data_IF_170135517471
#
_entry.id   IF_170135517471
#
_cell.length_a   1.000
_cell.length_b   1.000
_cell.length_c   1.000
_cell.angle_alpha   90.00
_cell.angle_beta   90.00
_cell.angle_gamma   90.00
#
_symmetry.space_group_name_H-M   'P 1'
#
loop_
_entity.id
_entity.type
_entity.pdbx_description
1 polymer ?
#
# COMPACT_ATOMS: atom_id res chain seq x y z
N UNK A 1 10.36 1.25 -9.18
CA UNK A 1 9.60 0.75 -7.50
C UNK A 1 10.57 1.67 -6.70
N UNK A 2 11.05 0.71 -5.83
CA UNK A 2 11.86 1.26 -4.66
C UNK A 2 12.28 2.45 -4.83
N UNK A 3 13.09 2.90 -5.92
CA UNK A 3 13.89 4.02 -5.99
C UNK A 3 12.67 5.35 -6.36
N UNK A 4 11.32 5.10 -6.74
CA UNK A 4 10.14 5.81 -6.87
C UNK A 4 9.75 6.08 -5.06
N UNK A 5 9.56 5.16 -4.60
CA UNK A 5 9.03 5.12 -3.21
C UNK A 5 9.84 5.99 -2.11
N UNK A 6 11.23 5.30 -2.43
CA UNK A 6 12.17 6.53 -1.62
C UNK A 6 12.18 7.85 -2.11
N UNK A 7 11.91 8.27 -3.24
CA UNK A 7 11.75 9.84 -3.96
C UNK A 7 10.50 10.15 -3.26
N UNK A 8 9.48 9.34 -3.53
CA UNK A 8 7.88 9.97 -3.05
C UNK A 8 7.69 10.14 -1.67
N UNK A 9 8.33 9.24 -0.90
CA UNK A 9 8.17 8.99 0.80
C UNK A 9 8.62 10.66 1.49
N UNK A 10 9.54 10.81 1.11
CA UNK A 10 9.73 12.79 1.47
C UNK A 10 8.46 13.84 1.55
N UNK A 11 7.69 13.56 0.34
CA UNK A 11 6.58 14.21 -0.16
C UNK A 11 5.20 14.31 0.87
N UNK A 12 5.15 12.87 1.03
CA UNK A 12 3.82 12.39 2.10
C UNK A 12 3.45 13.19 3.36
N UNK A 13 4.75 13.74 3.94
CA UNK A 13 4.52 14.55 5.02
C UNK A 13 5.22 13.72 6.41
N UNK A 14 4.72 14.59 7.72
CA UNK A 14 4.37 13.59 8.92
C UNK A 14 3.31 13.38 9.23
N UNK A 15 2.17 13.76 8.95
CA UNK A 15 0.75 13.15 9.59
C UNK A 15 0.65 11.56 8.91
N UNK A 16 -0.72 11.42 9.25
CA UNK A 16 -1.08 9.91 8.73
C UNK A 16 -0.95 9.68 6.74
N UNK A 17 -1.09 8.74 6.71
CA UNK A 17 -0.86 8.16 4.90
C UNK A 17 -0.40 7.07 4.47
N UNK A 18 -1.36 6.43 3.62
CA UNK A 18 -1.17 5.34 2.73
C UNK A 18 -0.67 6.16 1.58
N UNK A 19 0.47 4.96 1.16
CA UNK A 19 0.39 4.86 -0.38
C UNK A 19 1.10 3.82 -1.34
N UNK A 20 0.77 4.08 -2.51
CA UNK A 20 1.17 2.45 -3.36
C UNK A 20 2.39 3.22 -4.47
N UNK A 21 3.66 2.85 -4.07
CA UNK A 21 4.30 3.55 -4.84
C UNK A 21 4.76 2.54 -6.12
N UNK A 22 4.03 1.16 -5.90
CA UNK A 22 3.66 0.35 -6.99
C UNK A 22 2.65 0.53 -8.01
N UNK A 23 1.57 0.95 -7.45
CA UNK A 23 0.30 1.45 -8.08
C UNK A 23 0.54 3.01 -8.71
N UNK A 24 1.06 4.18 -8.54
CA UNK A 24 1.95 5.54 -8.89
C UNK A 24 2.28 4.88 -10.00
N UNK A 25 3.70 3.63 -9.96
CA UNK A 25 5.03 3.33 -10.75
C UNK A 25 3.84 2.78 -11.82
N UNK A 26 2.94 1.94 -12.15
CA UNK A 26 1.98 1.94 -12.79
C UNK A 26 1.41 2.16 -13.95
N UNK A 27 1.11 3.31 -13.05
CA UNK A 27 -0.35 4.80 -13.84
C UNK A 27 0.78 5.24 -15.07
N UNK A 28 2.18 5.75 -13.98
CA UNK A 28 2.84 6.21 -14.91
C UNK A 28 3.69 5.47 -16.03
N UNK A 29 3.61 4.14 -16.20
CA UNK A 29 4.41 3.05 -17.11
C UNK A 29 3.26 2.86 -17.80
N UNK A 30 1.94 3.12 -17.89
CA UNK A 30 1.11 2.73 -18.73
C UNK A 30 0.84 4.15 -19.73
N UNK A 31 0.88 4.86 -18.89
CA UNK A 31 1.31 6.59 -19.80
C UNK A 31 2.17 6.40 -20.47
N UNK A 32 3.74 6.03 -19.99
CA UNK A 32 4.67 6.01 -20.52
C UNK A 32 4.73 5.54 -22.48
N UNK A 33 4.11 4.45 -21.73
CA UNK A 33 3.75 3.79 -23.71
C UNK A 33 3.44 4.62 -24.51
N UNK A 34 2.70 5.56 -24.39
CA UNK A 34 2.16 6.29 -25.42
C UNK A 34 2.65 7.64 -25.58
N UNK A 35 3.97 7.96 -24.68
CA UNK A 35 4.55 9.07 -24.62
C UNK A 35 6.04 9.09 -25.76
N UNK A 36 6.47 10.07 -25.91
CA UNK A 36 7.36 10.41 -27.17
C UNK A 36 8.19 11.56 -26.77
N UNK A 37 8.97 12.07 -27.68
CA UNK A 37 9.88 12.99 -27.01
C UNK A 37 10.34 13.58 -25.82
N UNK A 38 10.45 14.21 -25.31
CA UNK A 38 11.35 15.09 -23.99
C UNK A 38 10.36 14.55 -22.81
N UNK A 39 8.73 14.36 -22.99
CA UNK A 39 7.83 13.92 -22.05
C UNK A 39 8.28 12.05 -21.98
N UNK A 40 8.62 11.33 -22.96
CA UNK A 40 9.15 9.95 -22.98
C UNK A 40 10.51 9.96 -22.39
N UNK A 41 11.26 10.74 -22.20
CA UNK A 41 12.47 10.90 -21.89
C UNK A 41 12.72 11.62 -20.05
N UNK A 42 11.71 12.11 -19.69
CA UNK A 42 11.34 12.32 -18.40
C UNK A 42 10.37 10.78 -17.31
N UNK A 43 9.35 11.22 -18.72
CA UNK A 43 8.91 9.60 -17.85
C UNK A 43 10.00 8.19 -17.64
N UNK A 44 11.01 7.76 -18.56
CA UNK A 44 11.61 6.97 -18.41
C UNK A 44 12.76 7.29 -17.60
N UNK A 45 13.13 8.52 -17.19
CA UNK A 45 14.26 8.81 -16.07
C UNK A 45 13.41 9.07 -14.87
N UNK A 46 12.16 9.24 -14.70
CA UNK A 46 11.54 8.61 -13.52
C UNK A 46 10.87 7.19 -13.27
N UNK A 47 10.90 6.64 -13.93
CA UNK A 47 10.62 4.88 -13.81
C UNK A 47 12.00 4.07 -13.66
N UNK A 48 12.59 4.58 -14.21
CA UNK A 48 13.78 3.89 -13.74
C UNK A 48 14.18 2.39 -15.36
N UNK A 49 13.47 2.92 -16.22
CA UNK A 49 13.35 1.41 -17.04
C UNK A 49 12.88 2.51 -18.69
N UNK A 50 12.61 1.51 -19.49
CA UNK A 50 11.89 1.95 -21.18
C UNK A 50 11.10 1.56 -20.87
N UNK A 51 10.04 2.38 -22.11
CA UNK A 51 8.84 2.06 -22.10
C UNK A 51 8.14 0.68 -22.28
N UNK A 52 9.17 0.20 -22.75
CA UNK A 52 8.88 -1.15 -23.67
C UNK A 52 9.06 -2.26 -22.55
N UNK A 53 10.16 -2.24 -21.51
CA UNK A 53 10.15 -2.98 -20.40
C UNK A 53 8.93 -2.14 -19.04
N UNK A 54 8.64 -1.06 -19.08
CA UNK A 54 7.28 -0.63 -18.08
C UNK A 54 6.42 -1.49 -18.46
N UNK A 55 5.93 -1.37 -20.03
CA UNK A 55 4.96 -2.41 -20.50
C UNK A 55 4.84 -3.73 -19.70
N UNK A 56 6.01 -4.45 -19.96
CA UNK A 56 5.89 -5.51 -19.60
C UNK A 56 6.19 -5.57 -18.35
N UNK A 57 6.96 -4.80 -17.66
CA UNK A 57 6.48 -4.67 -15.66
C UNK A 57 5.16 -4.27 -15.84
N UNK A 58 3.89 -3.88 -16.47
CA UNK A 58 2.31 -3.38 -15.99
C UNK A 58 2.11 -4.88 -16.08
N UNK A 59 1.95 -5.71 -17.53
CA UNK A 59 1.62 -7.02 -17.28
C UNK A 59 2.17 -8.11 -16.71
N UNK A 60 3.42 -8.16 -16.21
CA UNK A 60 3.72 -9.07 -15.22
C UNK A 60 3.04 -8.43 -13.81
N UNK A 61 3.11 -7.36 -13.68
CA UNK A 61 2.37 -6.79 -12.02
C UNK A 61 1.23 -7.09 -11.88
N UNK A 62 0.31 -7.04 -13.08
CA UNK A 62 -0.64 -7.66 -12.94
C UNK A 62 -1.35 -9.39 -13.27
N UNK A 63 -0.08 -9.81 -13.75
CA UNK A 63 -0.59 -11.54 -13.40
C UNK A 63 0.27 -11.27 -12.30
N UNK A 64 0.96 -11.15 -11.55
CA UNK A 64 1.78 -11.54 -10.30
C UNK A 64 1.33 -11.48 -9.08
N UNK A 65 0.66 -9.99 -8.79
CA UNK A 65 -0.03 -9.45 -8.13
C UNK A 65 -1.65 -10.40 -8.23
N UNK A 66 -2.46 -10.98 -9.10
CA UNK A 66 -3.65 -11.02 -8.79
C UNK A 66 -3.68 -12.47 -8.21
N UNK A 67 -2.43 -13.36 -8.88
CA UNK A 67 -2.08 -14.69 -8.20
C UNK A 67 -2.30 -14.53 -6.73
N UNK A 68 -2.02 -13.96 -6.34
CA UNK A 68 -1.73 -13.35 -4.62
C UNK A 68 -3.16 -13.81 -4.21
N UNK A 69 -4.64 -13.32 -4.56
CA UNK A 69 -5.37 -13.42 -4.09
C UNK A 69 -6.07 -12.30 -2.56
N UNK A 70 -4.91 -11.87 -2.18
CA UNK A 70 -4.46 -11.19 -1.18
C UNK A 70 -4.11 -9.51 -1.92
N UNK A 71 -3.50 -9.67 -2.98
CA UNK A 71 -3.47 -8.23 -3.79
C UNK A 71 -4.03 -8.31 -5.07
N UNK A 72 -5.23 -7.49 -4.89
CA UNK A 72 -5.96 -6.97 -6.00
C UNK A 72 -5.53 -6.20 -7.10
N UNK A 73 -4.86 -5.74 -8.14
CA UNK A 73 -4.28 -4.94 -8.70
C UNK A 73 -5.27 -4.29 -10.04
N UNK A 74 -5.38 -3.80 -10.45
CA UNK A 74 -6.42 -3.54 -11.65
C UNK A 74 -6.26 -1.58 -12.34
N UNK A 75 -5.52 -1.65 -13.39
CA UNK A 75 -5.56 -0.54 -13.68
C UNK A 75 -6.66 -0.26 -15.39
N UNK A 76 -7.11 0.85 -15.19
CA UNK A 76 -7.63 1.23 -16.26
C UNK A 76 -8.04 2.48 -16.96
N UNK A 77 -7.99 2.61 -18.00
CA UNK A 77 -7.55 3.95 -18.72
C UNK A 77 -9.47 4.23 -19.59
N UNK A 78 -10.03 5.79 -19.10
CA UNK A 78 -11.03 5.52 -19.21
C UNK A 78 -10.64 7.14 -20.65
N UNK A 79 -11.64 7.12 -21.33
CA UNK A 79 -11.76 8.23 -22.53
C UNK A 79 -12.34 8.59 -23.30
N UNK A 80 -12.38 9.77 -23.63
CA UNK A 80 -13.45 10.60 -24.44
C UNK A 80 -13.12 10.63 -25.81
N UNK A 81 -11.77 10.05 -25.64
CA UNK A 81 -10.83 10.59 -26.98
C UNK A 81 -10.69 8.92 -27.86
N UNK A 82 -10.62 8.98 -28.98
CA UNK A 82 -9.58 7.42 -29.46
C UNK A 82 -8.28 7.15 -28.97
N UNK A 83 -7.86 6.26 -28.40
CA UNK A 83 -6.83 5.47 -28.30
C UNK A 83 -6.36 4.76 -29.67
N UNK A 84 -4.82 5.06 -29.58
CA UNK A 84 -3.75 4.93 -30.42
C UNK A 84 -3.91 2.95 -30.49
N UNK A 85 -4.01 2.36 -31.46
CA UNK A 85 -4.13 0.63 -31.93
C UNK A 85 -2.82 0.28 -31.01
N UNK A 86 -1.91 0.79 -31.58
CA UNK A 86 -0.53 0.33 -31.43
C UNK A 86 -0.88 0.36 -29.60
N UNK A 87 -1.01 1.35 -29.00
CA UNK A 87 -0.90 1.94 -27.33
C UNK A 87 -1.62 0.75 -26.61
N UNK A 88 -3.15 0.04 -27.18
CA UNK A 88 -4.02 -0.83 -26.47
C UNK A 88 -3.03 -1.73 -26.48
N UNK A 89 -2.58 -2.52 -28.18
CA UNK A 89 -1.82 -3.97 -27.53
C UNK A 89 -0.61 -3.82 -27.15
N UNK A 90 0.51 -2.50 -27.04
CA UNK A 90 1.44 -2.82 -25.72
C UNK A 90 1.07 -2.94 -24.61
N UNK A 91 -0.47 -2.98 -24.13
CA UNK A 91 -0.53 -3.17 -22.39
C UNK A 91 -1.73 -4.11 -22.54
N UNK A 92 -1.72 -5.35 -22.66
CA UNK A 92 -2.79 -6.10 -22.80
C UNK A 92 -3.21 -6.43 -21.28
N UNK A 93 -2.82 -6.18 -20.47
CA UNK A 93 -3.28 -5.80 -18.78
C UNK A 93 -3.82 -4.96 -18.44
N UNK A 94 -4.22 -3.47 -19.36
CA UNK A 94 -4.64 -2.12 -18.78
C UNK A 94 -5.85 -1.97 -19.84
N UNK A 95 -7.03 -2.31 -19.05
CA UNK A 95 -8.08 -1.68 -19.23
C UNK A 95 -8.72 -0.76 -20.26
N UNK A 96 -9.40 -0.66 -21.09
CA UNK A 96 -9.93 0.80 -21.91
C UNK A 96 -11.39 0.78 -21.85
N UNK A 97 -11.60 2.08 -21.47
CA UNK A 97 -13.42 2.01 -21.57
C UNK A 97 -13.64 3.50 -22.13
N UNK A 98 -15.06 3.77 -22.77
CA UNK A 98 -15.45 5.19 -22.77
C UNK A 98 -15.24 6.00 -21.96
N UNK A 99 -15.17 7.09 -21.29
CA UNK A 99 -15.21 7.34 -19.64
C UNK A 99 -17.21 8.03 -20.09
N UNK A 100 -17.42 7.46 -18.53
CA UNK A 100 -18.66 7.50 -18.02
C UNK A 100 -18.01 7.06 -16.66
N UNK A 101 -18.49 8.32 -16.28
CA UNK A 101 -18.40 8.53 -14.39
C UNK A 101 -19.03 7.67 -13.63
N UNK A 102 -20.13 7.51 -13.72
CA UNK A 102 -21.27 6.47 -13.16
C UNK A 102 -19.92 4.79 -13.22
N UNK A 103 -19.60 4.65 -14.90
CA UNK A 103 -19.08 3.29 -14.89
C UNK A 103 -17.72 3.92 -14.05
N UNK A 104 -17.14 4.30 -14.21
CA UNK A 104 -15.68 4.21 -13.64
C UNK A 104 -15.96 4.50 -11.85
N UNK A 105 -17.12 4.92 -11.29
CA UNK A 105 -17.07 4.83 -10.10
C UNK A 105 -17.45 3.36 -9.57
N UNK A 106 -18.84 2.80 -10.36
CA UNK A 106 -19.09 1.58 -10.22
C UNK A 106 -18.07 -0.39 -10.27
N UNK A 107 -16.95 0.55 -11.30
CA UNK A 107 -15.71 -0.15 -11.60
C UNK A 107 -14.67 -0.21 -10.33
N UNK A 108 -14.40 1.62 -9.68
CA UNK A 108 -13.85 1.57 -8.79
C UNK A 108 -14.48 1.02 -7.54
N UNK A 109 -15.35 0.94 -7.68
CA UNK A 109 -16.35 0.50 -6.16
C UNK A 109 -16.13 -1.75 -6.06
N UNK A 110 -16.26 -2.02 -7.04
CA UNK A 110 -15.61 -3.03 -7.58
C UNK A 110 -14.42 -3.74 -7.50
N UNK A 111 -13.58 -3.09 -7.99
CA UNK A 111 -12.35 -3.72 -7.89
C UNK A 111 -11.88 -3.48 -6.48
N UNK A 112 -11.96 -2.43 -5.74
CA UNK A 112 -11.92 -2.27 -4.20
C UNK A 112 -12.83 -2.69 -3.53
N UNK A 113 -14.03 -3.78 -3.75
CA UNK A 113 -14.43 -4.36 -2.61
C UNK A 113 -15.30 -3.48 -2.12
N UNK A 114 -16.25 -2.26 -2.55
CA UNK A 114 -16.82 -1.47 -1.52
C UNK A 114 -15.87 -0.76 -1.22
N UNK A 115 -14.31 -0.71 -0.69
CA UNK A 115 -13.44 0.15 -0.02
C UNK A 115 -13.66 1.74 -0.66
N UNK A 116 -13.72 1.75 -2.21
CA UNK A 116 -13.42 3.37 -2.40
C UNK A 116 -14.84 3.06 -2.53
N UNK A 117 -15.55 3.71 -2.82
CA UNK A 117 -17.06 4.27 -3.36
C UNK A 117 -17.66 4.65 -4.54
N UNK A 118 -16.51 6.05 -4.62
CA UNK A 118 -16.51 6.53 -5.91
C UNK A 118 -15.03 7.34 -6.22
N UNK A 119 -14.74 7.21 -7.76
CA UNK A 119 -13.44 8.22 -7.78
C UNK A 119 -13.29 9.33 -7.08
N UNK A 120 -12.19 9.24 -6.91
CA UNK A 120 -11.79 10.69 -5.91
C UNK A 120 -10.95 11.84 -6.55
N UNK A 121 -11.48 11.79 -7.59
CA UNK A 121 -10.94 12.92 -8.81
C UNK A 121 -12.71 13.51 -9.32
N UNK A 122 -12.42 14.75 -10.00
CA UNK A 122 -13.75 15.49 -10.80
C UNK A 122 -13.42 15.40 -11.89
N UNK A 123 -14.37 14.56 -12.67
CA UNK A 123 -14.33 14.65 -13.91
C UNK A 123 -15.46 15.28 -14.93
N UNK A 124 -14.40 16.54 -15.06
CA UNK A 124 -15.20 17.26 -15.70
C UNK A 124 -15.46 17.49 -17.33
N UNK A 125 -16.00 17.98 -18.40
CA UNK A 125 -16.37 18.23 -19.54
C UNK A 125 -15.03 18.27 -20.30
N UNK A 126 -13.75 18.97 -19.93
CA UNK A 126 -12.72 19.20 -20.27
C UNK A 126 -11.36 17.84 -20.07
N UNK A 127 -11.81 16.73 -18.88
CA UNK A 127 -10.68 15.49 -18.81
C UNK A 127 -11.26 14.41 -19.95
N UNK A 128 -10.43 14.61 -20.76
CA UNK A 128 -10.28 13.86 -21.76
C UNK A 128 -9.60 12.62 -21.75
N UNK A 129 -9.25 12.11 -21.09
CA UNK A 129 -9.01 10.89 -20.39
C UNK A 129 -8.65 11.06 -19.01
N UNK A 130 -9.02 9.82 -18.01
CA UNK A 130 -8.57 9.54 -16.83
C UNK A 130 -7.65 7.81 -16.63
N UNK A 131 -6.91 8.37 -16.13
CA UNK A 131 -6.38 6.72 -15.82
C UNK A 131 -6.24 6.74 -14.18
N UNK A 132 -7.17 5.18 -14.15
CA UNK A 132 -7.28 4.88 -12.36
C UNK A 132 -6.52 3.41 -12.63
N UNK A 133 -5.33 3.89 -11.31
CA UNK A 133 -4.93 2.57 -10.59
C UNK A 133 -5.62 2.03 -9.59
N UNK A 134 -6.03 0.69 -9.28
CA UNK A 134 -6.91 0.62 -8.30
C UNK A 134 -5.65 -0.65 -7.50
N UNK A 135 -5.46 -0.67 -6.54
CA UNK A 135 -4.71 -1.70 -5.27
C UNK A 135 -5.23 -1.92 -4.13
N UNK A 136 -5.63 -3.20 -3.71
CA UNK A 136 -6.23 -3.61 -2.38
C UNK A 136 -5.59 -4.68 -2.27
N UNK A 137 -5.48 -4.63 -0.87
CA UNK A 137 -5.09 -5.64 0.37
C UNK A 137 -6.05 -6.63 0.78
N UNK A 138 -6.17 -7.52 0.76
CA UNK A 138 -6.92 -8.24 1.65
C UNK A 138 -6.03 -9.50 1.70
N UNK A 139 -4.93 -9.64 2.81
CA UNK A 139 -4.39 -10.56 3.43
C UNK A 139 -5.15 -11.01 4.56
N UNK A 140 -4.73 -12.42 4.63
CA UNK A 140 -4.68 -13.04 6.33
C UNK A 140 -3.27 -12.95 6.62
N UNK A 141 -3.40 -13.12 7.96
CA UNK A 141 -1.82 -13.59 8.67
C UNK A 141 -1.48 -14.78 8.27
N UNK A 142 -0.25 -15.32 8.23
CA UNK A 142 -0.16 -16.96 7.94
C UNK A 142 0.00 -17.79 9.64
N UNK A 143 0.29 -16.32 10.78
CA UNK A 143 0.02 -16.44 12.10
C UNK A 143 -0.94 -15.22 12.84
N UNK A 144 -1.95 -15.62 12.64
CA UNK A 144 -3.21 -14.58 13.27
C UNK A 144 -2.41 -14.32 14.73
N UNK A 145 -3.22 -12.75 15.00
CA UNK A 145 -3.16 -12.83 16.60
C UNK A 145 -4.31 -13.05 17.08
N UNK A 146 -3.89 -14.07 18.39
CA UNK A 146 -5.77 -14.22 19.20
C UNK A 146 -6.13 -13.42 19.67
N UNK A 147 -7.53 -12.73 19.41
CA UNK A 147 -8.45 -11.79 19.63
C UNK A 147 -8.59 -12.03 21.18
N UNK A 148 -8.84 -13.05 21.32
CA UNK A 148 -8.70 -13.06 23.48
C UNK A 148 -7.44 -12.12 23.87
N UNK A 149 -6.34 -12.05 23.32
CA UNK A 149 -5.05 -11.20 23.98
C UNK A 149 -5.28 -9.76 23.63
N UNK A 150 -6.17 -9.22 22.63
CA UNK A 150 -5.88 -8.17 22.54
C UNK A 150 -6.78 -7.03 23.57
N UNK A 151 -5.95 -6.17 24.06
CA UNK A 151 -6.29 -5.47 25.35
C UNK A 151 -6.53 -4.31 24.68
N UNK A 152 -6.96 -2.55 25.35
CA UNK A 152 -6.55 -1.37 25.61
C UNK A 152 -4.83 -1.46 26.10
N UNK A 153 -4.46 -0.56 25.23
CA UNK A 153 -2.87 -0.10 25.56
C UNK A 153 -2.57 1.65 25.00
N UNK A 154 -1.91 2.52 26.02
CA UNK A 154 -1.84 3.59 25.80
C UNK A 154 -0.68 3.67 24.35
N UNK A 155 -0.68 4.41 23.63
CA UNK A 155 -0.11 4.83 22.54
C UNK A 155 -0.39 6.73 22.51
N UNK A 156 0.82 6.86 22.35
CA UNK A 156 1.57 8.19 22.10
C UNK A 156 1.36 8.94 20.86
N UNK A 157 0.26 9.28 20.04
CA UNK A 157 0.78 10.01 18.75
C UNK A 157 1.83 11.04 18.60
N UNK A 158 2.35 11.49 17.22
CA UNK A 158 3.58 11.89 17.30
C UNK A 158 3.20 13.57 17.43
N UNK A 159 1.55 14.19 17.91
CA UNK A 159 1.64 15.20 18.79
C UNK A 159 1.50 15.35 20.05
N UNK A 160 1.92 14.36 20.78
CA UNK A 160 1.79 13.71 22.24
C UNK A 160 0.48 13.32 22.37
N UNK A 161 -0.44 13.47 21.98
CA UNK A 161 -1.64 12.79 22.60
C UNK A 161 -1.91 11.79 23.20
N UNK A 162 -2.00 11.07 24.14
CA UNK A 162 -1.75 9.79 24.77
C UNK A 162 -3.61 9.02 24.54
N UNK A 163 -3.72 7.83 24.36
CA UNK A 163 -5.06 7.32 24.26
C UNK A 163 -5.07 5.78 24.00
N UNK A 164 -5.26 5.71 25.18
CA UNK A 164 -5.41 3.40 25.14
C UNK A 164 -6.05 2.99 23.88
N UNK A 165 -5.81 2.58 23.20
CA UNK A 165 -6.35 1.84 21.77
C UNK A 165 -6.22 0.24 21.52
N UNK A 166 -6.94 -0.44 21.17
CA UNK A 166 -7.10 -1.93 21.02
C UNK A 166 -5.97 -2.24 20.37
N UNK A 167 -5.52 -2.95 21.07
CA UNK A 167 -3.88 -3.29 21.22
C UNK A 167 -3.54 -4.91 20.96
N UNK A 168 -3.26 -5.70 19.68
CA UNK A 168 -3.01 -7.05 19.17
C UNK A 168 -1.70 -7.32 20.43
N UNK A 169 -1.93 -9.08 20.81
CA UNK A 169 -0.42 -9.11 21.47
C UNK A 169 0.00 -10.67 20.75
N UNK A 170 0.84 -10.62 20.15
CA UNK A 170 1.38 -11.84 20.38
C UNK A 170 3.24 -12.26 20.16
N UNK A 171 3.46 -13.38 20.40
CA UNK A 171 5.03 -14.00 20.34
C UNK A 171 5.40 -14.20 19.17
N UNK A 172 6.61 -14.20 18.27
CA UNK A 172 6.84 -14.54 17.34
C UNK A 172 8.14 -14.76 17.51
N UNK A 173 8.49 -16.09 16.90
CA UNK A 173 10.62 -16.14 16.56
C UNK A 173 11.22 -15.03 16.78
N UNK A 174 12.33 -15.19 17.14
CA UNK A 174 13.43 -13.34 16.85
C UNK A 174 13.83 -13.71 15.67
N UNK A 175 13.93 -14.54 14.33
CA UNK A 175 14.22 -14.59 13.45
C UNK A 175 12.90 -13.55 12.44
N UNK A 176 11.74 -13.27 13.06
CA UNK A 176 10.76 -12.50 12.25
C UNK A 176 11.14 -11.09 12.28
N UNK A 177 12.22 -10.96 13.44
CA UNK A 177 12.46 -9.53 14.04
C UNK A 177 14.20 -8.62 13.71
N UNK A 178 14.24 -7.60 13.11
CA UNK A 178 15.69 -7.09 13.32
C UNK A 178 15.36 -5.88 13.28
N UNK A 179 16.53 -5.48 13.67
CA UNK A 179 17.38 -3.45 13.54
C UNK A 179 18.08 -3.29 12.60
N UNK A 180 16.89 -2.33 11.54
CA UNK A 180 18.04 -1.96 11.11
C UNK A 180 18.69 -0.89 10.58
N UNK A 181 19.04 0.21 9.57
CA UNK A 181 19.89 1.09 9.86
C UNK A 181 18.96 2.23 10.53
N UNK A 182 19.68 3.47 11.28
CA UNK A 182 18.73 4.17 12.14
C UNK A 182 18.04 3.67 13.20
N UNK A 183 18.47 2.59 13.27
CA UNK A 183 17.74 2.38 14.86
C UNK A 183 16.68 1.66 14.86
N UNK A 184 16.36 1.51 13.63
CA UNK A 184 14.47 0.75 13.34
C UNK A 184 13.80 -0.18 13.79
N UNK A 185 13.70 -0.59 14.41
CA UNK A 185 12.99 -1.92 14.68
C UNK A 185 12.07 -2.92 13.86
N UNK A 186 12.37 -3.85 12.60
CA UNK A 186 11.02 -3.75 12.37
C UNK A 186 10.51 -5.62 12.52
N UNK A 187 9.42 -5.78 12.12
CA UNK A 187 8.98 -6.70 12.09
C UNK A 187 8.23 -7.47 10.96
N UNK A 188 8.64 -8.59 10.56
CA UNK A 188 8.22 -9.24 9.23
C UNK A 188 7.18 -10.48 9.30
N UNK A 189 6.05 -9.96 9.21
CA UNK A 189 4.58 -10.83 8.91
C UNK A 189 4.36 -11.25 7.70
N UNK A 190 4.72 -12.82 7.72
CA UNK A 190 4.30 -13.37 6.62
C UNK A 190 2.67 -13.75 6.43
N UNK A 191 2.06 -13.15 5.11
CA UNK A 191 0.50 -13.63 4.94
C UNK A 191 0.27 -14.73 4.74
N UNK A 192 -1.53 -15.35 4.60
CA UNK A 192 -1.17 -16.66 4.41
C UNK A 192 -1.25 -17.03 2.51
N UNK A 193 -0.35 -17.85 2.68
CA UNK A 193 -0.52 -18.11 0.50
C UNK A 193 -2.18 -18.24 0.32
N UNK A 194 -2.35 -17.77 -0.87
CA UNK A 194 -3.92 -17.61 -1.41
C UNK A 194 -3.69 -19.02 -1.73
N UNK A 195 -2.73 -19.77 -2.73
CA UNK A 195 -2.68 -21.36 -3.24
C UNK A 195 -1.66 -21.88 -2.78
N UNK A 196 -1.55 -23.34 -2.76
CA UNK A 196 -0.66 -23.70 -2.32
C UNK A 196 0.92 -23.32 -3.06
N UNK A 197 1.57 -23.48 -2.99
CA UNK A 197 2.88 -23.18 -4.04
C UNK A 197 3.11 -21.70 -4.37
N UNK A 198 2.44 -20.68 -3.93
CA UNK A 198 3.05 -19.61 -3.84
C UNK A 198 3.43 -18.74 -3.00
N UNK A 199 4.63 -17.91 -2.98
CA UNK A 199 4.82 -17.22 -1.99
C UNK A 199 4.07 -15.73 -1.10
N UNK A 200 3.55 -15.47 -0.13
CA UNK A 200 2.89 -15.17 0.24
C UNK A 200 3.36 -13.91 0.55
N UNK A 201 2.48 -12.74 0.21
CA UNK A 201 2.60 -11.19 0.32
C UNK A 201 3.28 -11.09 1.76
N UNK A 202 4.09 -10.13 2.26
CA UNK A 202 4.88 -10.20 3.62
C UNK A 202 4.52 -8.12 4.20
N UNK A 203 4.13 -8.33 5.34
CA UNK A 203 3.92 -6.80 5.80
C UNK A 203 4.93 -6.81 7.10
N UNK A 204 5.79 -5.92 6.42
CA UNK A 204 6.59 -5.32 7.46
C UNK A 204 6.41 -4.12 8.19
N UNK A 205 6.39 -3.99 9.32
CA UNK A 205 5.90 -3.08 10.69
C UNK A 205 7.52 -2.36 10.80
N UNK A 206 7.67 -1.29 11.01
CA UNK A 206 9.01 -0.39 11.58
C UNK A 206 8.86 0.70 12.40
N UNK A 207 9.20 0.53 13.66
CA UNK A 207 9.39 1.34 14.59
C UNK A 207 10.92 2.23 14.68
N UNK A 208 10.61 3.14 14.54
CA UNK A 208 11.80 3.79 14.20
C UNK A 208 12.27 4.68 15.61
N UNK A 209 13.07 5.49 15.98
CA UNK A 209 13.32 6.64 17.04
C UNK A 209 12.02 7.64 17.17
N UNK A 210 11.78 7.96 18.20
CA UNK A 210 10.49 8.66 18.71
C UNK A 210 10.21 10.37 17.30
N UNK A 211 11.72 10.77 17.03
CA UNK A 211 11.83 11.66 16.32
C UNK A 211 12.67 11.54 14.84
N UNK A 212 12.53 9.85 14.53
CA UNK A 212 12.91 10.00 13.05
C UNK A 212 11.80 10.03 11.99
N UNK A 213 12.22 10.95 10.89
CA UNK A 213 11.62 10.87 9.65
C UNK A 213 10.47 9.36 9.32
N UNK A 214 9.40 10.01 8.78
CA UNK A 214 8.54 8.84 8.42
C UNK A 214 9.58 7.72 7.37
N UNK A 215 9.45 8.96 6.42
CA UNK A 215 10.54 8.09 4.87
C UNK A 215 11.64 7.20 5.28
N UNK A 216 12.41 8.06 6.65
CA UNK A 216 13.64 7.14 7.15
C UNK A 216 13.26 5.45 7.47
N UNK A 217 12.01 5.78 8.41
CA UNK A 217 11.56 4.66 9.25
C UNK A 217 10.97 3.28 7.63
N UNK A 218 10.66 4.23 6.73
CA UNK A 218 9.33 2.97 5.95
C UNK A 218 10.39 2.51 4.93
N UNK A 219 11.61 3.43 4.15
CA UNK A 219 12.67 2.77 3.70
C UNK A 219 13.70 1.56 4.24
N UNK A 220 13.66 1.76 5.75
CA UNK A 220 14.02 0.48 6.61
C UNK A 220 13.13 -1.04 6.73
N UNK A 221 12.23 -0.91 5.80
CA UNK A 221 11.01 -2.21 5.66
C UNK A 221 12.07 -2.96 4.62
N UNK A 222 12.30 -2.25 3.23
CA UNK A 222 13.32 -3.01 2.55
C UNK A 222 14.94 -2.67 2.46
N UNK A 223 14.97 -2.58 3.87
CA UNK A 223 16.42 -2.61 4.21
C UNK A 223 17.12 -4.22 3.42
N UNK A 224 18.24 -4.44 2.57
CA UNK A 224 18.40 -5.66 2.54
C UNK A 224 19.19 -6.36 3.63
N UNK A 225 19.31 -7.47 3.25
CA UNK A 225 19.69 -8.45 4.33
C UNK A 225 20.57 -8.26 4.73
N UNK A 226 21.95 -7.86 4.23
CA UNK A 226 23.20 -7.45 4.87
C UNK A 226 23.13 -6.48 6.04
N UNK A 227 22.31 -5.33 5.57
CA UNK A 227 22.24 -4.18 6.47
C UNK A 227 21.14 -4.60 7.87
N UNK A 228 20.95 -5.56 8.26
CA UNK A 228 20.30 -6.17 9.24
C UNK A 228 20.86 -6.75 10.24
N UNK A 229 20.61 -6.29 11.05
CA UNK A 229 21.09 -6.78 12.62
C UNK A 229 19.89 -7.71 13.59
N UNK A 230 20.21 -8.97 13.42
CA UNK A 230 18.98 -10.08 14.32
C UNK A 230 19.12 -9.48 16.19
N UNK A 231 17.71 -9.62 15.98
CA UNK A 231 17.28 -9.77 17.69
C UNK A 231 18.31 -10.83 18.46
N UNK A 232 18.90 -10.76 19.89
CA UNK A 232 19.63 -11.70 20.77
C UNK A 232 18.55 -12.08 21.51
N UNK A 233 17.37 -12.66 21.28
CA UNK A 233 16.23 -13.03 21.68
C UNK A 233 16.17 -14.28 21.33
N UNK A 234 15.44 -15.43 22.03
CA UNK A 234 14.58 -16.70 21.33
C UNK A 234 13.15 -16.25 20.54
N UNK A 235 12.25 -15.01 21.12
CA UNK A 235 11.38 -14.64 20.46
C UNK A 235 11.33 -13.15 20.80
N UNK A 236 9.97 -12.12 20.01
CA UNK A 236 9.61 -11.19 20.29
C UNK A 236 8.51 -11.22 20.62
N UNK A 237 8.17 -10.40 21.85
CA UNK A 237 6.55 -9.90 22.40
C UNK A 237 6.09 -8.84 21.68
N UNK A 238 5.53 -9.21 20.67
CA UNK A 238 4.63 -8.08 20.14
C UNK A 238 3.33 -7.87 20.38
N UNK A 239 3.03 -5.91 20.79
CA UNK A 239 1.92 -5.33 20.89
C UNK A 239 2.14 -4.62 19.65
N UNK A 240 0.78 -4.84 18.94
CA UNK A 240 0.65 -3.86 17.72
C UNK A 240 -1.25 -3.74 17.91
N UNK A 241 -0.78 -2.36 17.45
CA UNK A 241 -3.04 -1.17 17.59
C UNK A 241 -3.59 -2.14 16.18
N UNK A 242 -4.62 -2.13 16.59
CA UNK A 242 -5.29 -2.37 15.32
C UNK A 242 -5.07 -0.99 14.46
N UNK A 243 -5.60 -1.11 13.67
CA UNK A 243 -5.75 0.28 12.78
C UNK A 243 -6.46 0.11 11.10
N UNK A 244 -7.16 1.45 11.06
CA UNK A 244 -7.72 1.76 9.72
C UNK A 244 -7.16 2.89 9.28
N UNK A 245 -6.76 2.99 7.81
CA UNK A 245 -5.79 4.04 7.65
C UNK A 245 -6.79 4.59 6.28
N UNK A 246 -7.07 5.83 5.32
CA UNK A 246 -7.71 6.11 4.40
C UNK A 246 -6.81 7.23 3.86
N UNK A 247 -6.15 7.12 2.93
CA UNK A 247 -5.52 8.10 1.99
C UNK A 247 -6.29 8.54 0.53
N UNK A 248 -6.66 9.83 0.55
CA UNK A 248 -6.85 10.53 -1.22
C UNK A 248 -5.95 11.54 -1.18
N UNK A 249 -4.53 11.00 -1.96
CA UNK A 249 -3.24 12.10 -2.45
C UNK A 249 -3.61 12.46 -3.72
N UNK A 250 -3.98 13.63 -4.17
CA UNK A 250 -3.67 14.22 -5.69
C UNK A 250 -2.07 14.09 -5.80
N UNK A 251 -1.55 13.51 -6.67
CA UNK A 251 -0.39 13.31 -6.61
C UNK A 251 -0.04 14.37 -8.10
N UNK A 252 -0.49 15.01 -8.72
CA UNK A 252 -0.29 15.59 -9.62
C UNK A 252 1.27 17.13 -9.39
N UNK A 253 1.21 17.17 -8.76
CA UNK A 253 2.61 18.30 -8.59
C UNK A 253 3.88 16.82 -7.74
N UNK A 254 3.40 16.07 -7.18
CA UNK A 254 4.36 15.28 -6.80
C UNK A 254 5.19 14.33 -8.27
N UNK A 255 4.57 14.17 -9.09
CA UNK A 255 4.71 13.44 -11.03
C UNK A 255 5.66 14.74 -11.57
N UNK A 256 5.22 15.96 -11.04
CA UNK A 256 6.53 17.43 -11.64
C UNK A 256 7.40 17.09 -10.68
N UNK A 257 6.94 16.95 -9.41
CA UNK A 257 9.11 16.91 -8.38
C UNK A 257 9.64 15.85 -8.47
N UNK A 258 8.90 14.43 -8.44
CA UNK A 258 9.70 13.38 -9.34
C UNK A 258 10.64 13.35 -10.38
N UNK A 259 10.26 14.34 -11.41
CA UNK A 259 11.14 14.69 -12.55
C UNK A 259 10.39 14.68 -13.98
N UNK A 260 9.03 14.85 -13.74
CA UNK A 260 7.96 14.70 -15.10
C UNK A 260 7.04 15.93 -15.52
N UNK A 261 7.42 16.84 -15.04
CA UNK A 261 6.79 18.38 -15.27
C UNK A 261 5.90 18.27 -16.36
N UNK A 262 6.97 18.07 -17.96
CA UNK A 262 6.25 18.07 -19.31
C UNK A 262 5.33 17.62 -19.53
N UNK A 263 5.16 16.63 -18.71
CA UNK A 263 3.75 15.62 -19.29
C UNK A 263 2.69 16.37 -18.47
N UNK A 264 2.35 17.21 -17.46
CA UNK A 264 1.41 18.00 -16.75
C UNK A 264 1.22 19.59 -17.85
N UNK A 265 1.58 19.72 -18.86
CA UNK A 265 1.16 20.80 -19.75
C UNK A 265 1.21 20.59 -20.51
N UNK A 266 0.69 21.56 -21.83
CA UNK A 266 0.54 21.43 -23.24
C UNK A 266 1.47 21.04 -24.10
N UNK A 267 2.60 21.20 -23.88
CA UNK A 267 4.03 20.73 -24.29
C UNK A 267 4.27 19.06 -24.18
N UNK A 268 3.28 18.06 -23.37
CA UNK A 268 3.36 16.89 -23.42
C UNK A 268 2.85 16.62 -24.59
N UNK A 269 3.72 15.28 -24.90
CA UNK A 269 3.86 14.52 -26.14
C UNK A 269 3.36 12.99 -25.63
N UNK A 270 1.93 12.90 -25.82
CA UNK A 270 0.76 11.99 -25.56
C UNK A 270 0.61 11.08 -27.20
N UNK A 271 1.07 11.40 -28.18
CA UNK A 271 0.73 11.11 -29.41
C UNK A 271 0.87 9.52 -29.69
N UNK A 272 1.68 8.80 -29.05
CA UNK A 272 1.68 7.36 -28.92
C UNK A 272 0.35 6.40 -28.59
N UNK A 273 -0.35 7.76 -27.44
CA UNK A 273 -2.07 7.19 -26.72
C UNK A 273 -2.84 7.30 -27.46
N UNK A 274 -2.84 8.61 -28.20
CA UNK A 274 -3.91 8.91 -29.07
C UNK A 274 -3.72 10.60 -29.90
N UNK A 275 -4.26 10.08 -31.31
CA UNK A 275 -4.29 11.45 -32.28
C UNK A 275 -4.43 12.79 -31.90
N UNK A 276 -5.50 12.62 -30.50
CA UNK A 276 -5.54 14.22 -30.05
C UNK A 276 -4.61 14.48 -28.89
N UNK A 277 -4.13 15.77 -28.95
CA UNK A 277 -3.37 16.19 -28.33
C UNK A 277 -3.61 15.72 -26.80
N UNK A 278 -3.06 15.29 -25.96
CA UNK A 278 -3.31 15.03 -24.03
C UNK A 278 -2.39 15.46 -23.36
N UNK A 279 -2.53 16.28 -22.04
CA UNK A 279 -1.80 16.21 -21.11
C UNK A 279 -2.39 15.40 -20.07
N UNK A 280 -1.28 15.11 -18.88
CA UNK A 280 -2.25 14.29 -17.81
C UNK A 280 -2.35 15.98 -16.99
N UNK A 281 -3.80 15.71 -16.43
CA UNK A 281 -4.23 17.11 -16.40
C UNK A 281 -4.30 16.46 -14.17
N UNK A 282 -4.44 15.44 -14.12
CA UNK A 282 -4.25 15.04 -12.81
C UNK A 282 -4.33 13.70 -12.92
N UNK A 283 -3.56 13.71 -11.27
CA UNK A 283 -2.93 11.97 -11.49
C UNK A 283 -3.16 11.68 -9.37
N UNK A 284 -4.71 11.20 -9.08
CA UNK A 284 -5.25 11.01 -8.27
C UNK A 284 -4.70 9.84 -7.37
N UNK A 285 -4.73 9.12 -6.14
CA UNK A 285 -4.22 8.09 -5.80
C UNK A 285 -5.03 7.71 -4.31
N UNK A 286 -5.62 6.94 -4.49
CA UNK A 286 -6.77 6.59 -3.42
C UNK A 286 -6.25 5.20 -2.67
N UNK A 287 -6.27 4.93 -1.20
CA UNK A 287 -5.61 4.45 -0.54
C UNK A 287 -6.37 3.57 0.46
N UNK A 288 -6.47 2.54 0.81
CA UNK A 288 -7.08 2.34 2.31
C UNK A 288 -6.01 1.05 2.77
N UNK A 289 -5.84 1.13 4.04
CA UNK A 289 -5.69 -0.30 4.65
C UNK A 289 -6.05 -1.00 5.90
N UNK A 290 -6.23 -1.46 6.22
CA UNK A 290 -7.03 -2.03 7.39
C UNK A 290 -6.31 -3.12 8.34
N UNK A 291 -5.93 -3.06 9.94
CA UNK A 291 -4.88 -4.24 10.15
C UNK A 291 -5.85 -4.50 11.65
N UNK A 292 -6.03 -6.22 11.60
CA UNK A 292 -6.72 -6.72 12.89
C UNK A 292 -6.29 -7.93 12.53
N UNK A 293 -6.93 -8.67 13.83
CA UNK A 293 -6.31 -9.99 14.52
C UNK A 293 -6.07 -11.00 13.39
N UNK A 294 -6.93 -10.96 12.04
CA UNK A 294 -6.64 -11.97 11.21
C UNK A 294 -5.71 -11.94 9.81
N UNK A 295 -5.62 -10.45 9.84
CA UNK A 295 -4.72 -9.75 8.90
C UNK A 295 -5.50 -8.71 8.42
N UNK A 296 -5.31 -8.49 7.36
CA UNK A 296 -5.36 -6.75 6.77
C UNK A 296 -6.38 -7.48 5.28
N UNK A 297 -7.56 -7.14 6.59
CA UNK A 297 -9.31 -7.33 6.27
C UNK A 297 -9.76 -8.85 6.52
N UNK A 298 -10.42 -9.24 7.58
CA UNK A 298 -10.82 -10.50 7.77
C UNK A 298 -11.90 -10.20 9.46
N UNK A 299 -13.23 -11.06 9.03
CA UNK A 299 -14.04 -11.14 9.98
C UNK A 299 -14.10 -12.89 10.25
N UNK A 300 -13.76 -13.78 11.62
CA UNK A 300 -14.77 -14.83 11.80
C UNK A 300 -13.83 -15.65 13.08
N UNK A 301 -14.89 -15.85 14.59
CA UNK A 301 -13.88 -15.99 15.71
C UNK A 301 -14.01 -17.74 15.60
N UNK A 302 -12.77 -18.51 16.08
CA UNK A 302 -12.30 -19.99 16.44
C UNK A 302 -11.68 -20.22 17.68
N UNK A 303 -12.68 -20.35 18.59
CA UNK A 303 -11.55 -20.78 19.95
C UNK A 303 -11.64 -22.08 20.49
N UNK A 304 -10.59 -22.40 20.55
CA UNK A 304 -9.59 -23.43 21.07
C UNK A 304 -8.73 -23.38 22.56
N UNK A 305 -9.28 -24.37 23.80
CA UNK A 305 -8.41 -23.99 24.71
C UNK A 305 -7.65 -25.08 25.24
N UNK A 306 -6.60 -24.94 25.66
CA UNK A 306 -5.41 -25.76 25.79
C UNK A 306 -5.13 -25.97 27.50
N UNK A 307 -4.49 -26.96 28.35
CA UNK A 307 -4.19 -26.94 29.79
C UNK A 307 -2.75 -26.94 29.76
N UNK A 308 -2.03 -26.53 31.09
CA UNK A 308 -0.85 -26.35 31.41
C UNK A 308 -0.16 -27.67 31.34
N UNK A 309 1.15 -27.25 30.78
CA UNK A 309 2.07 -28.14 31.24
C UNK A 309 3.50 -28.01 31.93
N UNK A 310 4.54 -28.49 32.50
CA UNK A 310 5.40 -28.02 33.35
C UNK A 310 5.95 -26.67 32.34
N UNK A 311 6.91 -25.70 33.70
CA UNK A 311 7.34 -24.54 33.14
C UNK A 311 8.80 -24.85 31.60
N UNK A 312 8.58 -24.20 30.90
CA UNK A 312 9.60 -24.52 29.73
C UNK A 312 10.56 -23.76 29.95
N UNK A 313 12.18 -24.23 30.02
CA UNK A 313 13.25 -23.32 30.04
C UNK A 313 13.12 -21.62 30.08
N UNK A 314 13.30 -20.98 30.76
CA UNK A 314 13.51 -19.61 30.71
C UNK A 314 13.88 -19.02 29.07
N UNK A 315 13.35 -18.73 28.31
CA UNK A 315 13.27 -17.72 27.58
C UNK A 315 13.50 -16.55 27.01
N UNK A 316 14.51 -16.23 26.50
CA UNK A 316 14.54 -14.41 26.34
C UNK A 316 13.81 -14.13 25.34
N UNK A 317 13.04 -13.16 26.00
CA UNK A 317 12.27 -12.53 25.38
C UNK A 317 12.09 -11.16 25.14
N UNK A 318 12.13 -10.45 24.36
CA UNK A 318 12.53 -9.10 23.68
C UNK A 318 11.02 -8.14 23.17
N UNK A 319 10.73 -7.14 23.85
CA UNK A 319 9.23 -6.54 23.44
C UNK A 319 9.28 -5.80 22.85
N UNK A 320 8.38 -5.90 21.61
CA UNK A 320 8.33 -4.85 20.91
C UNK A 320 7.16 -4.06 20.38
N UNK A 321 7.12 -2.98 21.16
CA UNK A 321 5.51 -2.64 21.27
C UNK A 321 5.57 -1.21 20.36
N UNK A 322 4.34 -1.05 19.49
CA UNK A 322 4.28 -0.24 18.79
C UNK A 322 3.10 0.95 19.26
N UNK A 323 3.75 1.57 20.53
CA UNK A 323 3.10 2.64 20.86
C UNK A 323 2.78 3.78 20.58
N UNK A 324 3.79 4.02 19.59
CA UNK A 324 4.28 5.67 19.40
C UNK A 324 4.08 5.60 17.37
N UNK A 325 4.42 6.26 16.80
CA UNK A 325 4.45 6.70 15.52
C UNK A 325 5.32 5.72 14.87
N UNK A 326 4.44 4.79 13.68
CA UNK A 326 5.54 3.20 13.41
C UNK A 326 4.61 3.78 11.78
N UNK A 327 5.89 2.87 11.10
CA UNK A 327 5.50 2.64 9.30
C UNK A 327 5.14 1.01 9.34
N UNK A 328 4.43 1.26 7.78
CA UNK A 328 4.27 -0.20 8.10
C UNK A 328 4.57 -0.50 6.01
N UNK A 329 5.08 -1.17 5.63
CA UNK A 329 5.20 -1.74 3.93
C UNK A 329 4.60 -2.89 3.61
N UNK A 330 3.74 -2.89 2.88
CA UNK A 330 3.26 -4.14 1.91
C UNK A 330 3.68 -4.59 1.15
N UNK A 331 4.81 -5.57 1.13
CA UNK A 331 5.83 -5.97 0.02
C UNK A 331 5.11 -7.39 -0.88
N UNK A 332 5.48 -7.55 -1.99
CA UNK A 332 5.91 -8.83 -2.81
C UNK A 332 6.03 -10.10 -2.03
N UNK A 333 6.00 -11.14 -2.62
CA UNK A 333 6.67 -12.53 -1.23
C UNK A 333 7.92 -12.17 -1.06
N UNK A 334 8.91 -12.27 -2.38
CA UNK A 334 10.16 -11.91 -2.27
C UNK A 334 10.71 -10.98 -0.85
N UNK A 335 9.86 -10.05 -0.57
CA UNK A 335 9.82 -9.08 0.55
C UNK A 335 10.58 -7.78 0.14
N UNK A 336 10.48 -7.69 -1.52
CA UNK A 336 11.76 -6.46 -2.16
C UNK A 336 11.07 -5.58 -3.20
N UNK A 337 9.91 -5.85 -3.07
CA UNK A 337 8.69 -4.57 -3.98
C UNK A 337 8.17 -4.21 -3.25
N UNK A 338 8.20 -2.19 -2.40
CA UNK A 338 7.13 -2.21 -1.79
C UNK A 338 5.77 -1.36 -2.58
N UNK A 339 4.57 -2.30 -2.23
CA UNK A 339 3.39 -2.22 -2.73
C UNK A 339 2.93 -1.03 -2.09
N UNK A 340 2.83 -1.28 -0.79
CA UNK A 340 2.07 -0.29 -0.48
C UNK A 340 2.91 -0.14 1.18
N UNK A 341 2.91 1.55 1.65
CA UNK A 341 3.46 2.12 1.94
C UNK A 341 2.73 2.86 3.41
N UNK A 342 2.66 2.35 4.55
CA UNK A 342 2.08 3.52 5.31
C UNK A 342 2.57 4.37 6.55
N UNK A 343 1.93 5.17 6.84
CA UNK A 343 2.71 5.83 8.27
C UNK A 343 1.55 6.29 9.18
N UNK A 344 1.55 5.68 10.63
CA UNK A 344 0.55 6.15 11.65
C UNK A 344 1.01 7.04 12.39
N UNK A 345 0.59 8.34 12.87
CA UNK A 345 1.47 9.54 13.44
C UNK A 345 -0.01 9.46 14.01
N UNK A 346 -0.67 9.69 13.71
CA UNK A 346 -1.91 9.80 14.88
C UNK A 346 -2.79 8.58 15.27
N UNK A 347 -3.32 8.99 16.46
CA UNK A 347 -3.74 7.45 17.07
C UNK A 347 -5.11 6.70 16.50
N UNK A 348 -4.49 5.32 16.38
CA UNK A 348 -4.77 4.68 15.41
C UNK A 348 -6.17 4.30 15.68
N UNK A 349 -7.45 4.34 14.34
CA UNK A 349 -8.90 3.74 14.63
C UNK A 349 -9.38 2.43 14.40
N UNK A 350 -10.03 2.04 15.19
CA UNK A 350 -10.31 0.51 15.50
C UNK A 350 -11.17 0.26 13.88
N UNK A 351 -10.86 -0.35 13.29
CA UNK A 351 -11.68 -0.74 12.00
C UNK A 351 -12.72 -1.44 12.41
N UNK A 352 -13.31 -2.19 13.46
CA UNK A 352 -14.33 -2.63 14.53
C UNK A 352 -15.35 -1.87 14.59
N UNK A 353 -14.81 -0.21 14.37
CA UNK A 353 -15.74 0.80 15.46
C UNK A 353 -17.03 1.28 14.73
N UNK A 354 -16.36 1.50 12.89
CA UNK A 354 -17.72 1.62 12.04
C UNK A 354 -19.09 1.04 11.76
N UNK A 355 -18.44 -0.67 12.12
CA UNK A 355 -19.93 -1.58 11.77
C UNK A 355 -20.97 -1.47 13.46
N UNK A 356 -20.62 -0.62 14.30
CA UNK A 356 -21.60 -0.79 15.67
C UNK A 356 -22.73 0.43 15.49
N UNK A 357 -22.49 1.84 14.25
CA UNK A 357 -23.47 2.42 14.18
C UNK A 357 -23.88 2.66 13.11
N UNK A 358 -23.85 1.80 12.51
CA UNK A 358 -25.26 1.16 11.49
C UNK A 358 -26.26 0.61 11.57
N UNK A 359 -26.25 -0.43 12.30
CA UNK A 359 -27.33 -1.51 12.81
C UNK A 359 -28.35 -0.87 13.98
N UNK A 360 -27.81 -0.14 14.61
CA UNK A 360 -28.49 0.87 15.41
C UNK A 360 -29.84 1.85 15.50
N UNK A 361 -29.69 1.94 13.69
CA UNK A 361 -30.86 3.12 13.59
C UNK A 361 -31.66 2.49 12.52
N UNK A 362 -31.85 1.57 12.41
CA UNK A 362 -32.69 0.34 11.43
C UNK A 362 -33.35 -0.46 12.24
N UNK A 363 -34.41 -0.01 12.91
CA UNK A 363 -35.69 -1.09 13.92
C UNK A 363 -37.11 -0.55 14.05
N UNK A 364 -37.64 -0.84 13.07
CA UNK A 364 -39.40 -0.09 13.46
C UNK A 364 -39.94 -0.09 14.28
#
# INVERSE_FOLDING_TARGET
MRELAERWLPLAGRGDFVLSPAGLWLALAALSAGARGDTAAELRRLLGVDAAEAARAVAWTAATLDATDALRHATRIWSRVPLEQAYTEALPGVGSAPMDVAAVDAWVREVTHGMVERLPLRVTDETLLVLVDALVLTARWAEPFPGAATRPRDFTAGDGTVRAVPTMHRGFPAGQAWTAPGGVRVLDLPCAPAEPGRPPARVRFALGPPDAPPADVLAATWAPPAARTPIEADRVAVALPRLALRTTRDATDDVASLGAPTVLTEAADLGGLSPVPLALSQAVQESVVRVAEQGVEAAAVTALATRFGAPPPPERVEPLTFDRPFGFTVLDGAGMLPLFTAWQSGVPEDPGASREGDESRGAP
#
